data_IF_369794243833
#
_entry.id   IF_369794243833
#
_cell.length_a   1.000
_cell.length_b   1.000
_cell.length_c   1.000
_cell.angle_alpha   90.00
_cell.angle_beta   90.00
_cell.angle_gamma   90.00
#
_symmetry.space_group_name_H-M   'P 1'
#
loop_
_entity.id
_entity.type
_entity.pdbx_description
1 polymer ?
#
# COMPACT_ATOMS: atom_id res chain seq x y z
N UNK A 1 19.81 -4.03 82.52
CA UNK A 1 18.96 -3.78 81.78
C UNK A 1 19.61 -4.25 80.30
N UNK A 2 19.07 -5.17 79.45
CA UNK A 2 19.35 -5.50 78.37
C UNK A 2 18.76 -4.98 76.91
N UNK A 3 19.06 -4.71 75.74
CA UNK A 3 18.42 -3.90 74.63
C UNK A 3 17.92 -5.15 74.03
N UNK A 4 16.75 -5.30 73.81
CA UNK A 4 15.59 -5.80 72.51
C UNK A 4 16.04 -6.22 71.26
N UNK A 5 16.65 -6.60 70.62
CA UNK A 5 16.71 -6.60 68.93
C UNK A 5 15.10 -7.32 68.54
N UNK A 6 15.36 -6.25 67.53
CA UNK A 6 13.82 -6.64 66.67
C UNK A 6 14.60 -7.66 65.26
N UNK A 7 13.23 -8.03 64.96
CA UNK A 7 13.61 -9.14 63.79
C UNK A 7 13.04 -8.78 62.45
N UNK A 8 14.07 -8.93 61.88
CA UNK A 8 14.37 -8.50 60.13
C UNK A 8 14.07 -9.27 58.77
N UNK A 9 12.54 -8.52 58.97
CA UNK A 9 11.67 -9.18 57.66
C UNK A 9 12.57 -8.46 55.79
N UNK A 10 13.22 -9.67 55.73
CA UNK A 10 13.81 -9.47 54.99
C UNK A 10 12.67 -9.63 53.69
N UNK A 11 12.14 -8.41 52.81
CA UNK A 11 11.49 -8.41 51.56
C UNK A 11 12.26 -9.07 50.59
N UNK A 12 11.21 -10.43 50.38
CA UNK A 12 11.25 -10.86 49.09
C UNK A 12 10.18 -10.89 48.29
N UNK A 13 10.66 -9.54 46.59
CA UNK A 13 9.77 -9.29 45.46
C UNK A 13 10.48 -8.00 44.42
N UNK A 14 11.23 -8.91 43.77
CA UNK A 14 11.64 -8.37 42.80
C UNK A 14 11.89 -9.00 41.62
N UNK A 15 11.61 -10.53 41.30
CA UNK A 15 11.96 -11.24 40.07
C UNK A 15 10.50 -11.19 39.45
N UNK A 16 9.58 -10.78 39.53
CA UNK A 16 8.18 -11.06 38.74
C UNK A 16 7.90 -10.33 37.63
N UNK A 17 8.11 -8.93 37.82
CA UNK A 17 7.28 -7.82 37.38
C UNK A 17 8.56 -8.21 35.73
N UNK A 18 9.80 -8.05 35.85
CA UNK A 18 11.06 -8.34 35.05
C UNK A 18 10.21 -9.50 33.89
N UNK A 19 9.87 -10.52 34.70
CA UNK A 19 9.58 -11.21 33.71
C UNK A 19 8.20 -11.38 33.11
N UNK A 20 7.15 -10.91 33.10
CA UNK A 20 6.03 -10.19 32.43
C UNK A 20 6.01 -9.10 31.60
N UNK A 21 7.32 -8.37 31.87
CA UNK A 21 7.83 -7.31 31.00
C UNK A 21 8.50 -8.07 29.26
N UNK A 22 8.82 -8.76 30.16
CA UNK A 22 9.98 -9.90 28.88
C UNK A 22 9.01 -10.19 28.08
N UNK A 23 7.95 -11.31 28.58
CA UNK A 23 6.39 -12.30 28.26
C UNK A 23 6.37 -11.62 26.87
N UNK A 24 5.67 -9.64 27.74
CA UNK A 24 4.53 -8.66 26.47
C UNK A 24 5.47 -8.64 25.64
N UNK A 25 6.81 -8.92 25.18
CA UNK A 25 7.59 -8.48 23.91
C UNK A 25 7.93 -9.62 23.32
N UNK A 26 7.13 -10.73 23.81
CA UNK A 26 7.19 -12.38 22.77
C UNK A 26 6.34 -12.33 21.68
N UNK A 27 5.70 -12.31 20.82
CA UNK A 27 4.57 -12.14 19.97
C UNK A 27 3.99 -11.49 20.12
N UNK A 28 4.41 -9.71 19.42
CA UNK A 28 3.36 -9.03 19.18
C UNK A 28 3.16 -9.56 17.94
N UNK A 29 2.06 -9.95 17.54
CA UNK A 29 1.12 -10.15 16.07
C UNK A 29 1.04 -8.96 15.41
N UNK A 30 0.65 -9.30 14.56
CA UNK A 30 0.18 -7.79 13.10
C UNK A 30 -1.78 -8.30 13.66
N UNK A 31 -2.79 -7.65 13.90
CA UNK A 31 -4.18 -8.13 14.22
C UNK A 31 -4.56 -8.11 12.52
N UNK A 32 -3.95 -7.79 11.46
CA UNK A 32 -4.58 -8.27 10.23
C UNK A 32 -4.32 -9.36 9.48
N UNK A 33 -2.98 -10.00 9.36
CA UNK A 33 -2.40 -11.32 8.80
C UNK A 33 -2.46 -12.14 10.33
N UNK A 34 -2.26 -11.87 11.10
CA UNK A 34 -1.89 -12.49 12.68
C UNK A 34 -1.05 -13.32 12.95
N UNK A 35 0.12 -12.71 11.53
CA UNK A 35 1.55 -13.60 11.95
C UNK A 35 2.53 -12.59 12.58
N UNK A 36 3.66 -13.16 13.32
CA UNK A 36 4.55 -12.53 14.40
C UNK A 36 5.17 -10.96 13.46
N UNK A 37 4.93 -9.77 14.45
CA UNK A 37 5.71 -8.70 13.52
C UNK A 37 6.73 -8.89 13.22
N UNK A 38 7.96 -9.83 13.76
CA UNK A 38 8.99 -9.32 13.63
C UNK A 38 9.21 -10.21 12.21
N UNK A 39 8.90 -10.85 11.58
CA UNK A 39 8.80 -11.88 10.25
C UNK A 39 8.65 -10.70 9.04
N UNK A 40 8.50 -9.11 8.82
CA UNK A 40 8.30 -8.44 7.60
C UNK A 40 8.71 -7.10 8.48
N UNK A 41 8.64 -6.03 7.92
CA UNK A 41 8.89 -4.73 8.34
C UNK A 41 7.22 -4.20 8.54
N UNK A 42 7.31 -3.67 9.83
CA UNK A 42 6.19 -3.06 10.42
C UNK A 42 6.43 -1.58 9.96
N UNK A 43 4.92 -1.03 10.64
CA UNK A 43 4.45 0.81 10.69
C UNK A 43 3.29 0.39 11.86
N UNK A 44 3.55 1.81 12.35
CA UNK A 44 2.88 2.24 13.45
C UNK A 44 1.99 3.58 12.59
N UNK A 45 0.67 3.19 12.82
CA UNK A 45 -0.43 4.20 12.50
C UNK A 45 -0.32 5.16 13.55
N UNK A 46 0.08 6.71 12.88
CA UNK A 46 -0.04 7.64 13.63
C UNK A 46 -0.84 8.34 14.28
N UNK A 47 -1.93 8.17 14.56
CA UNK A 47 -3.05 8.66 14.89
C UNK A 47 -3.43 7.69 16.29
N UNK A 48 -2.98 6.21 16.94
CA UNK A 48 -3.66 5.29 17.20
C UNK A 48 -2.20 4.21 17.77
N UNK A 49 -1.07 4.58 17.35
CA UNK A 49 -0.02 4.30 17.42
C UNK A 49 0.66 2.29 17.77
N UNK A 50 -0.93 1.98 16.89
CA UNK A 50 -0.99 0.33 16.74
C UNK A 50 -0.02 -0.14 15.81
N UNK A 51 0.54 -1.31 15.61
CA UNK A 51 2.04 -1.67 14.81
C UNK A 51 1.18 -2.53 13.92
N UNK A 52 1.52 -3.01 12.82
CA UNK A 52 1.46 -3.94 11.78
C UNK A 52 2.08 -3.91 10.95
N UNK A 53 2.26 -5.07 10.31
CA UNK A 53 3.25 -5.47 8.97
C UNK A 53 2.84 -3.79 7.98
N UNK A 54 3.95 -3.56 7.12
CA UNK A 54 3.98 -2.56 6.23
C UNK A 54 3.18 -2.99 4.84
N UNK A 55 3.11 -4.03 4.68
CA UNK A 55 2.22 -4.88 3.75
C UNK A 55 0.85 -4.66 3.88
N UNK A 56 0.28 -5.58 5.10
CA UNK A 56 -0.89 -5.32 5.43
C UNK A 56 -1.95 -4.18 6.00
N UNK A 57 -0.69 -3.20 6.53
CA UNK A 57 -1.34 -1.69 7.01
C UNK A 57 -1.91 -0.88 5.62
N UNK A 58 -0.86 -1.17 4.36
CA UNK A 58 -1.01 -0.72 2.99
C UNK A 58 -2.16 -0.91 2.73
N UNK A 59 -2.39 -2.48 2.65
CA UNK A 59 -3.55 -3.24 1.86
C UNK A 59 -4.73 -2.76 2.53
N UNK A 60 -4.80 -2.97 3.62
CA UNK A 60 -5.89 -2.40 4.63
C UNK A 60 -6.52 -0.86 3.97
N UNK A 61 -5.26 0.56 3.66
CA UNK A 61 -5.59 1.58 3.55
C UNK A 61 -5.95 1.59 2.44
N UNK A 62 -6.09 0.80 1.51
CA UNK A 62 -6.01 0.82 0.14
C UNK A 62 -7.60 0.16 -0.19
N UNK A 63 -8.44 -0.99 0.36
CA UNK A 63 -9.02 -1.62 0.49
C UNK A 63 -10.09 -0.63 0.82
N UNK A 64 -9.99 -0.10 1.91
CA UNK A 64 -11.02 0.77 3.33
C UNK A 64 -11.32 2.00 2.38
N UNK A 65 -10.31 2.66 1.76
CA UNK A 65 -10.35 3.81 1.07
C UNK A 65 -11.18 3.40 -0.29
N UNK A 66 -11.06 2.11 -1.08
CA UNK A 66 -11.93 1.75 -1.47
C UNK A 66 -13.21 1.77 -1.77
N UNK A 67 -13.85 1.92 0.25
CA UNK A 67 -15.38 1.52 0.10
C UNK A 67 -16.00 3.02 0.38
N UNK A 68 -15.25 4.18 -0.51
CA UNK A 68 -15.54 5.19 0.14
C UNK A 68 -15.79 5.57 1.98
N UNK A 69 -15.19 4.88 2.89
CA UNK A 69 -15.24 4.73 4.23
C UNK A 69 -13.54 5.24 4.72
N UNK A 70 -13.34 6.30 5.63
CA UNK A 70 -12.53 6.61 6.16
C UNK A 70 -11.83 5.06 6.87
N UNK A 71 -10.53 5.19 6.51
CA UNK A 71 -10.06 3.84 7.12
C UNK A 71 -9.69 4.05 8.45
N UNK A 72 -9.76 3.13 9.27
CA UNK A 72 -9.52 3.00 10.77
C UNK A 72 -9.22 1.79 10.76
N UNK A 73 -8.39 2.15 12.52
CA UNK A 73 -7.36 0.63 12.86
C UNK A 73 -8.27 -0.54 12.91
N UNK A 74 -7.71 -1.76 13.07
CA UNK A 74 -8.75 -3.01 12.83
C UNK A 74 -8.48 -3.12 15.12
N UNK A 75 -7.73 -2.02 15.37
CA UNK A 75 -7.80 -2.51 16.76
C UNK A 75 -8.25 -1.79 17.99
N UNK A 76 -8.59 -0.36 17.15
CA UNK A 76 -9.49 0.79 18.16
C UNK A 76 -10.07 1.32 17.62
N UNK A 77 -10.44 1.41 15.89
CA UNK A 77 -11.38 1.93 15.06
C UNK A 77 -10.92 3.29 15.02
N UNK A 78 -9.77 4.03 15.21
CA UNK A 78 -9.35 5.08 15.21
C UNK A 78 -8.95 5.45 13.65
N UNK A 79 -9.42 6.73 13.02
CA UNK A 79 -9.31 6.85 11.57
C UNK A 79 -7.61 7.17 11.23
N UNK A 80 -7.54 6.78 10.33
CA UNK A 80 -6.23 7.06 9.59
C UNK A 80 -5.67 7.98 8.88
N UNK A 81 -5.08 8.76 9.37
CA UNK A 81 -5.11 9.84 8.63
C UNK A 81 -3.07 10.05 7.95
N UNK A 82 -2.32 9.66 9.11
CA UNK A 82 -0.81 9.08 8.23
C UNK A 82 -0.66 7.57 9.31
N UNK A 83 0.72 7.22 8.84
CA UNK A 83 1.35 5.85 9.10
C UNK A 83 2.95 6.35 9.14
N UNK A 84 3.33 6.01 9.99
CA UNK A 84 4.95 6.15 10.36
C UNK A 84 5.79 5.01 10.05
N UNK A 85 6.50 5.24 8.95
CA UNK A 85 7.49 3.82 8.52
C UNK A 85 8.46 3.33 9.40
N UNK A 86 8.86 4.41 10.52
CA UNK A 86 10.20 4.13 11.34
C UNK A 86 11.00 5.40 10.87
N UNK A 87 12.28 5.66 11.63
CA UNK A 87 12.88 6.97 11.34
C UNK A 87 12.78 8.04 10.75
N UNK A 88 11.58 8.31 11.41
CA UNK A 88 11.04 10.07 11.76
C UNK A 88 10.03 9.99 10.00
N UNK A 89 10.14 9.15 9.55
CA UNK A 89 9.07 9.39 7.76
C UNK A 89 7.78 8.97 8.05
N UNK A 90 6.97 10.20 8.34
CA UNK A 90 5.39 10.04 8.33
C UNK A 90 4.68 10.20 6.89
N UNK A 91 4.09 9.54 6.44
CA UNK A 91 3.33 9.47 4.73
C UNK A 91 1.71 10.11 5.11
N UNK A 92 0.78 10.87 4.62
CA UNK A 92 -0.41 10.82 4.47
C UNK A 92 -1.16 9.61 4.14
N UNK A 93 -2.48 8.96 4.37
CA UNK A 93 -3.07 7.53 3.86
C UNK A 93 -3.66 8.45 2.58
N UNK A 94 -3.72 9.49 2.10
CA UNK A 94 -4.54 10.36 1.07
C UNK A 94 -3.03 10.04 -0.38
N UNK A 95 -1.76 9.49 0.05
CA UNK A 95 -0.44 8.68 -1.02
C UNK A 95 -0.79 7.47 -1.49
N UNK A 96 -1.76 6.73 -0.67
CA UNK A 96 -1.81 5.40 -0.46
C UNK A 96 -3.52 5.01 -1.75
N UNK A 97 -3.87 5.81 -2.01
CA UNK A 97 -5.00 5.56 -2.83
C UNK A 97 -4.96 5.01 -4.18
N UNK A 98 -3.56 5.21 -4.58
CA UNK A 98 -3.09 4.93 -6.26
C UNK A 98 -2.29 3.65 -6.40
N UNK A 99 -1.75 2.80 -5.33
CA UNK A 99 -0.70 1.96 -5.50
C UNK A 99 -0.89 0.64 -5.32
N UNK A 100 -2.18 0.18 -5.09
CA UNK A 100 -2.46 -1.32 -4.89
C UNK A 100 -1.45 -2.53 -3.96
N UNK A 101 -2.36 -3.54 -3.87
CA UNK A 101 -1.28 -4.32 -2.97
C UNK A 101 -0.01 -5.08 -3.75
N UNK A 102 -0.48 -5.32 -5.25
CA UNK A 102 0.88 -5.50 -6.04
C UNK A 102 2.14 -4.53 -6.55
N UNK A 103 1.85 -3.39 -5.69
CA UNK A 103 2.94 -1.88 -6.09
C UNK A 103 3.22 -1.83 -7.65
N UNK A 104 1.93 -1.70 -8.24
CA UNK A 104 2.03 -1.95 -9.62
C UNK A 104 0.29 -0.62 -10.02
N UNK A 105 0.45 -0.54 -10.56
CA UNK A 105 -0.71 0.38 -11.28
C UNK A 105 -1.78 -0.66 -11.65
N UNK A 106 -2.69 -1.37 -11.60
CA UNK A 106 -3.25 -2.77 -11.83
C UNK A 106 -4.17 -2.13 -13.01
N UNK A 107 -4.82 -2.56 -13.76
CA UNK A 107 -5.95 -2.16 -14.65
C UNK A 107 -6.72 -1.66 -13.51
N UNK A 108 -7.10 -2.43 -13.11
CA UNK A 108 -8.23 -1.94 -11.72
C UNK A 108 -8.21 -0.55 -11.40
N UNK A 109 -6.68 0.01 -11.30
CA UNK A 109 -6.69 1.19 -10.58
C UNK A 109 -7.29 2.23 -11.60
N UNK A 110 -6.55 2.47 -12.43
CA UNK A 110 -6.60 2.79 -13.90
C UNK A 110 -8.76 2.90 -13.88
N UNK A 111 -8.99 2.20 -14.03
CA UNK A 111 -10.47 1.49 -14.45
C UNK A 111 -11.12 1.73 -12.82
N UNK A 112 -11.00 1.99 -12.01
CA UNK A 112 -11.17 2.07 -10.46
C UNK A 112 -11.61 4.11 -10.99
N UNK A 113 -10.76 4.54 -11.08
CA UNK A 113 -10.61 6.20 -11.37
C UNK A 113 -11.42 6.24 -12.58
N UNK A 114 -11.28 5.92 -14.08
CA UNK A 114 -12.07 6.16 -14.94
C UNK A 114 -13.74 6.07 -14.73
N UNK A 115 -14.16 4.77 -13.55
CA UNK A 115 -15.24 4.42 -13.11
C UNK A 115 -15.92 5.65 -11.83
N UNK A 116 -14.79 6.12 -11.00
CA UNK A 116 -15.15 7.22 -9.97
C UNK A 116 -15.25 8.47 -10.48
N UNK A 117 -14.90 9.07 -11.62
CA UNK A 117 -14.88 10.03 -12.66
C UNK A 117 -15.70 10.02 -13.45
N UNK A 118 -16.09 11.27 -14.22
CA UNK A 118 -16.66 11.62 -15.47
C UNK A 118 -15.89 11.44 -16.84
N UNK A 119 -14.46 10.87 -16.20
CA UNK A 119 -12.92 11.26 -17.44
C UNK A 119 -12.94 9.54 -18.37
N UNK A 120 -12.50 9.65 -19.33
CA UNK A 120 -12.05 8.77 -19.59
C UNK A 120 -10.96 8.07 -19.72
N UNK A 121 -10.47 6.69 -20.08
CA UNK A 121 -8.73 6.11 -20.08
C UNK A 121 -8.14 6.73 -20.36
N UNK A 122 -8.41 8.03 -21.71
CA UNK A 122 -7.25 8.59 -22.16
C UNK A 122 -7.27 9.41 -21.13
N UNK A 123 -8.31 10.01 -20.93
CA UNK A 123 -8.12 11.26 -19.80
C UNK A 123 -7.10 11.38 -18.64
N UNK A 124 -7.62 9.64 -17.92
CA UNK A 124 -7.13 9.56 -16.41
C UNK A 124 -5.86 8.95 -16.92
N UNK A 125 -5.19 8.14 -17.64
CA UNK A 125 -3.31 7.71 -17.92
C UNK A 125 -2.66 8.95 -17.72
N UNK A 126 -2.58 10.17 -18.44
CA UNK A 126 -2.13 11.19 -18.19
C UNK A 126 -1.77 11.49 -16.87
N UNK A 127 -2.89 11.82 -16.41
CA UNK A 127 -3.10 12.21 -14.92
C UNK A 127 -2.23 11.30 -14.38
N UNK A 128 -2.66 10.09 -14.10
CA UNK A 128 -2.01 9.13 -13.40
C UNK A 128 -0.42 9.10 -13.72
N UNK A 129 0.05 9.70 -15.04
CA UNK A 129 1.46 9.13 -15.52
C UNK A 129 2.38 10.66 -14.30
N UNK A 130 1.54 11.61 -14.64
CA UNK A 130 2.01 13.01 -13.68
C UNK A 130 2.20 12.73 -12.52
N UNK A 131 1.13 12.22 -11.61
CA UNK A 131 1.11 12.26 -10.18
C UNK A 131 2.08 11.10 -10.02
N UNK A 132 2.11 10.08 -10.82
CA UNK A 132 3.24 9.69 -10.36
C UNK A 132 4.58 10.00 -10.79
N UNK A 133 4.76 10.10 -11.54
CA UNK A 133 6.40 11.39 -11.90
C UNK A 133 6.64 12.50 -10.75
N UNK A 134 5.46 12.97 -10.22
CA UNK A 134 5.44 14.26 -9.08
C UNK A 134 6.39 12.85 -7.68
N UNK A 135 5.06 12.45 -7.79
CA UNK A 135 5.00 11.71 -6.28
C UNK A 135 6.59 10.79 -6.17
N UNK A 136 7.26 10.49 -7.28
CA UNK A 136 8.74 9.89 -7.54
C UNK A 136 9.49 11.06 -7.25
N UNK A 137 9.67 12.33 -7.71
CA UNK A 137 10.47 13.42 -7.86
C UNK A 137 10.28 14.30 -6.15
N UNK A 138 8.87 13.87 -5.32
CA UNK A 138 9.33 14.71 -3.92
C UNK A 138 9.79 13.44 -3.42
N UNK A 139 9.42 11.99 -3.39
CA UNK A 139 10.18 10.98 -2.62
C UNK A 139 11.69 11.06 -2.69
N UNK A 140 12.21 11.42 -4.19
CA UNK A 140 13.64 11.54 -4.59
C UNK A 140 14.32 12.83 -3.60
N UNK A 141 13.43 13.57 -3.43
CA UNK A 141 14.15 15.76 -2.60
C UNK A 141 13.83 15.16 -1.21
N UNK A 142 12.89 14.59 -0.88
CA UNK A 142 12.14 14.49 0.86
C UNK A 142 13.86 13.14 1.14
N UNK A 143 14.02 12.78 0.25
CA UNK A 143 15.36 11.45 0.42
C UNK A 143 16.58 11.64 0.58
N UNK A 144 16.69 12.47 -0.22
CA UNK A 144 18.52 13.28 -0.35
C UNK A 144 18.73 14.11 0.89
N UNK A 145 17.63 15.04 1.00
CA UNK A 145 17.73 16.26 2.35
C UNK A 145 17.97 15.21 3.70
N UNK A 146 18.05 14.21 3.57
CA UNK A 146 17.25 13.60 5.15
C UNK A 146 18.65 12.74 5.54
N UNK A 147 19.61 13.17 5.78
CA UNK A 147 21.03 12.47 6.29
C UNK A 147 20.92 11.14 6.79
N UNK A 148 20.86 10.26 5.37
CA UNK A 148 20.33 8.95 5.59
C UNK A 148 21.65 7.77 5.31
N UNK A 149 20.90 6.65 6.20
CA UNK A 149 21.80 5.65 7.02
C UNK A 149 21.89 4.53 5.19
N UNK A 150 22.89 3.88 5.56
CA UNK A 150 22.97 3.08 4.02
C UNK A 150 21.90 2.04 4.36
N UNK A 151 21.17 1.47 5.03
CA UNK A 151 20.19 0.71 4.51
C UNK A 151 18.20 1.61 4.11
N UNK A 152 18.28 2.85 4.57
CA UNK A 152 17.73 3.62 4.12
C UNK A 152 17.96 3.45 2.36
N UNK A 153 19.35 3.91 1.82
CA UNK A 153 19.56 3.96 0.61
C UNK A 153 19.20 2.91 -0.29
N UNK A 154 19.56 1.74 -0.02
CA UNK A 154 18.88 0.65 -0.76
C UNK A 154 17.16 0.19 -0.40
N UNK A 155 16.73 0.76 0.50
CA UNK A 155 15.31 0.61 0.45
C UNK A 155 14.52 2.06 -0.60
N UNK A 156 15.53 2.78 -0.43
CA UNK A 156 14.99 4.09 -1.47
C UNK A 156 15.18 3.45 -2.71
N UNK A 157 15.99 3.15 -3.26
CA UNK A 157 16.74 2.55 -4.38
C UNK A 157 15.77 1.60 -4.92
N UNK A 158 15.10 0.93 -4.34
CA UNK A 158 14.31 -0.41 -4.45
C UNK A 158 12.43 0.33 -5.08
N UNK A 159 12.17 1.52 -3.98
CA UNK A 159 10.84 1.95 -4.31
C UNK A 159 10.96 2.64 -5.30
N UNK A 160 12.05 3.32 -5.92
CA UNK A 160 12.13 4.55 -7.32
C UNK A 160 11.96 3.06 -8.29
N UNK A 161 13.18 2.47 -8.41
CA UNK A 161 12.91 1.30 -9.22
C UNK A 161 11.50 0.99 -9.37
N UNK A 162 10.97 0.46 -8.49
CA UNK A 162 9.33 0.30 -8.60
C UNK A 162 8.39 1.35 -9.42
N UNK A 163 8.24 2.65 -8.50
CA UNK A 163 7.78 3.65 -9.48
C UNK A 163 8.13 4.24 -10.77
N UNK A 164 9.64 3.69 -11.12
CA UNK A 164 9.66 3.54 -12.39
C UNK A 164 9.35 2.36 -13.43
N UNK A 165 8.92 1.49 -12.88
CA UNK A 165 8.31 0.27 -13.80
C UNK A 165 6.67 0.96 -13.90
N UNK A 166 6.25 1.33 -13.00
CA UNK A 166 4.97 1.46 -12.62
C UNK A 166 4.63 3.08 -13.88
N UNK A 167 5.40 3.91 -13.66
CA UNK A 167 5.21 4.64 -15.21
C UNK A 167 5.75 4.26 -16.42
N UNK A 168 6.30 3.11 -16.22
CA UNK A 168 6.13 2.24 -17.84
C UNK A 168 4.84 1.69 -18.08
N UNK A 169 4.40 1.10 -16.79
CA UNK A 169 3.48 0.15 -17.43
C UNK A 169 2.08 1.41 -17.56
N UNK A 170 1.73 1.96 -16.98
CA UNK A 170 0.75 3.22 -17.25
C UNK A 170 0.95 4.14 -18.89
N UNK A 171 2.60 4.05 -19.07
CA UNK A 171 2.67 4.70 -20.42
C UNK A 171 2.14 3.41 -21.31
N UNK A 172 2.36 1.98 -21.26
CA UNK A 172 2.02 1.19 -22.34
C UNK A 172 0.85 0.80 -22.69
N UNK A 173 -0.12 1.32 -20.68
CA UNK A 173 -1.40 1.27 -20.77
C UNK A 173 -2.01 2.47 -22.48
N UNK A 174 -1.54 3.60 -22.15
CA UNK A 174 -1.59 4.57 -22.75
C UNK A 174 -1.76 4.17 -24.03
N UNK A 175 -0.61 3.68 -24.55
CA UNK A 175 -0.45 3.43 -26.14
C UNK A 175 -0.85 2.50 -26.22
N UNK A 176 -1.54 1.44 -25.56
CA UNK A 176 -2.47 0.43 -26.06
C UNK A 176 -4.03 1.12 -26.38
N UNK A 177 -4.31 2.40 -25.36
CA UNK A 177 -5.74 3.08 -25.59
C UNK A 177 -5.22 3.86 -26.62
N UNK A 178 -4.59 4.62 -26.84
CA UNK A 178 -4.42 5.03 -28.46
C UNK A 178 -4.05 4.51 -29.61
N UNK A 179 -3.97 3.26 -29.32
CA UNK A 179 -4.15 2.23 -30.76
C UNK A 179 -5.35 1.92 -30.58
N UNK A 180 -6.81 2.32 -29.95
CA UNK A 180 -8.13 1.72 -29.99
C UNK A 180 -7.95 0.39 -28.95
N UNK A 181 -6.98 -0.20 -28.50
CA UNK A 181 -6.86 -1.25 -27.48
C UNK A 181 -7.82 -0.69 -25.97
N UNK A 182 -7.76 -1.41 -25.32
CA UNK A 182 -8.46 -1.23 -23.93
C UNK A 182 -10.24 -0.39 -23.60
N UNK A 183 -10.48 -0.30 -25.55
CA UNK A 183 -12.19 0.30 -25.53
C UNK A 183 -12.83 -0.23 -23.80
N UNK A 184 -13.14 0.86 -23.32
CA UNK A 184 -14.21 0.79 -22.56
C UNK A 184 -15.34 1.21 -22.69
N UNK A 185 -16.10 1.76 -23.50
CA UNK A 185 -17.35 2.51 -23.54
C UNK A 185 -18.37 1.08 -24.34
N UNK A 186 -18.02 0.27 -23.95
CA UNK A 186 -18.83 -1.08 -24.60
C UNK A 186 -18.82 -1.58 -23.62
N UNK A 187 -18.84 -1.31 -22.30
CA UNK A 187 -19.29 -2.16 -21.51
C UNK A 187 -20.71 -2.32 -20.49
N UNK A 188 -21.42 -3.06 -20.43
CA UNK A 188 -22.92 -3.39 -20.08
C UNK A 188 -22.19 -3.50 -18.45
N UNK A 189 -23.27 -3.05 -17.91
CA UNK A 189 -22.98 -3.27 -16.17
C UNK A 189 -22.96 -4.50 -15.67
N UNK A 190 -23.35 -5.57 -16.50
CA UNK A 190 -23.10 -7.19 -16.13
C UNK A 190 -21.80 -7.83 -16.57
N UNK A 191 -21.50 -6.97 -17.69
CA UNK A 191 -19.82 -7.32 -17.70
C UNK A 191 -18.76 -6.79 -16.97
N UNK A 192 -19.29 -6.12 -16.32
CA UNK A 192 -17.93 -5.09 -15.31
C UNK A 192 -18.09 -6.50 -13.89
N UNK A 193 -18.64 -7.40 -13.88
CA UNK A 193 -18.27 -8.63 -13.24
C UNK A 193 -17.22 -9.65 -13.44
N UNK A 194 -17.63 -9.83 -14.65
CA UNK A 194 -16.49 -11.09 -15.78
C UNK A 194 -15.10 -9.95 -16.06
N UNK A 195 -15.21 -8.58 -15.78
CA UNK A 195 -13.86 -8.21 -15.91
C UNK A 195 -13.34 -7.50 -14.25
N UNK A 196 -13.94 -7.41 -13.78
CA UNK A 196 -13.22 -7.37 -12.20
C UNK A 196 -12.02 -8.60 -12.48
N UNK A 197 -12.99 -10.12 -12.22
CA UNK A 197 -11.90 -10.96 -12.52
C UNK A 197 -10.68 -10.93 -13.27
N UNK A 198 -10.83 -10.40 -14.56
CA UNK A 198 -9.74 -9.77 -15.66
C UNK A 198 -8.90 -9.20 -15.21
N UNK A 199 -9.33 -8.42 -14.09
CA UNK A 199 -8.73 -6.87 -13.70
C UNK A 199 -7.64 -7.03 -12.71
N UNK A 200 -7.35 -8.13 -12.04
CA UNK A 200 -6.85 -8.52 -11.31
C UNK A 200 -6.06 -8.85 -11.84
N UNK A 201 -5.36 -9.23 -13.35
CA UNK A 201 -4.62 -10.14 -13.62
C UNK A 201 -3.58 -8.71 -14.05
N UNK A 202 -2.19 -9.45 -14.02
CA UNK A 202 -0.84 -8.73 -14.67
C UNK A 202 -1.58 -7.89 -15.64
N UNK A 203 -1.00 -6.58 -16.08
CA UNK A 203 -0.90 -5.78 -17.12
C UNK A 203 -0.22 -6.61 -18.35
N UNK A 204 -0.11 -6.80 -19.50
CA UNK A 204 0.73 -7.57 -20.19
C UNK A 204 0.73 -6.91 -21.90
N UNK A 205 1.35 -6.32 -21.86
CA UNK A 205 1.58 -5.09 -23.28
C UNK A 205 1.37 -5.69 -24.65
N UNK A 206 2.09 -7.09 -25.30
CA UNK A 206 2.08 -7.73 -26.22
C UNK A 206 0.65 -8.53 -26.00
N UNK A 207 0.05 -8.70 -25.20
CA UNK A 207 -1.35 -9.57 -24.96
C UNK A 207 -2.10 -8.38 -25.55
N UNK A 208 -2.20 -7.39 -24.78
CA UNK A 208 -3.57 -6.31 -24.75
C UNK A 208 -2.95 -5.80 -26.54
N UNK A 209 -2.09 -5.65 -27.10
CA UNK A 209 -2.04 -5.08 -28.51
C UNK A 209 -2.32 -5.99 -29.76
N UNK A 210 -2.17 -7.79 -29.08
CA UNK A 210 -2.77 -9.33 -29.67
C UNK A 210 -4.08 -8.97 -29.58
N UNK A 211 -4.82 -9.01 -28.86
CA UNK A 211 -6.33 -8.32 -28.83
C UNK A 211 -6.84 -7.36 -29.47
N UNK A 212 -6.70 -6.43 -29.65
CA UNK A 212 -6.47 -5.53 -30.43
C UNK A 212 -6.91 -6.41 -31.58
N UNK A 213 -5.79 -6.70 -32.42
CA UNK A 213 -5.35 -6.97 -33.81
C UNK A 213 -6.48 -8.41 -33.98
N UNK A 214 -6.75 -9.07 -33.17
CA UNK A 214 -7.70 -9.72 -32.96
C UNK A 214 -9.00 -9.27 -33.38
N UNK A 215 -9.58 -8.15 -32.55
CA UNK A 215 -10.99 -7.77 -32.58
C UNK A 215 -11.22 -6.67 -33.53
N UNK A 216 -9.94 -6.32 -34.36
CA UNK A 216 -9.94 -5.52 -35.87
C UNK A 216 -10.27 -6.31 -36.99
N UNK A 217 -9.43 -7.55 -36.68
CA UNK A 217 -9.92 -8.57 -37.89
C UNK A 217 -11.36 -9.05 -38.19
N UNK A 218 -11.51 -9.00 -36.44
CA UNK A 218 -13.39 -9.96 -36.55
C UNK A 218 -14.24 -8.72 -36.87
N UNK A 219 -14.26 -7.09 -36.96
CA UNK A 219 -14.78 -6.22 -37.37
C UNK A 219 -14.87 -6.05 -38.76
N UNK A 220 -13.75 -6.45 -39.29
CA UNK A 220 -13.02 -6.68 -40.93
C UNK A 220 -14.00 -7.42 -41.91
N UNK A 221 -14.88 -8.26 -41.35
CA UNK A 221 -15.42 -9.77 -41.61
C UNK A 221 -16.72 -9.66 -41.66
N UNK A 222 -17.51 -9.02 -40.67
CA UNK A 222 -18.78 -8.26 -40.40
C UNK A 222 -18.89 -7.20 -41.54
#
# INVERSE_FOLDING_TARGET
MAPRTKPNTKQKGTATVREHTLRRRRSAKCAICYDDLHTKTTVTFDDCHHVFHRSCAVQLLETEIEGREEPTCPLCRTVINKINLGGGLVISTEVFQCFGETKIPTKYLVFKHVWSSDLTIEQVLPILIERSRFIKKEFICEYYASGITRAMKTHCKRQISKMKKRIKILRQMHEVVKAGGMQWKAFSCVQFHQMLYYVHSKFNYELEMNRRNIINKLRKRN
#
